data_IF_843008959640
#
_entry.id   IF_843008959640
#
_cell.length_a   1.000
_cell.length_b   1.000
_cell.length_c   1.000
_cell.angle_alpha   90.00
_cell.angle_beta   90.00
_cell.angle_gamma   90.00
#
_symmetry.space_group_name_H-M   'P 1'
#
loop_
_entity.id
_entity.type
_entity.pdbx_description
1 polymer ?
#
# COMPACT_ATOMS: atom_id res chain seq x y z
N UNK A 1 -76.20 58.48 46.53
CA UNK A 1 -75.08 59.24 47.56
C UNK A 1 -73.20 57.62 47.44
N UNK A 2 -72.65 58.36 46.45
CA UNK A 2 -71.77 59.50 46.93
C UNK A 2 -70.60 58.14 47.65
N UNK A 3 -69.90 57.79 47.05
CA UNK A 3 -67.90 57.82 47.31
C UNK A 3 -68.01 57.92 48.97
N UNK A 4 -65.95 57.06 49.25
CA UNK A 4 -65.37 56.53 48.25
C UNK A 4 -64.32 55.74 49.28
N UNK A 5 -63.74 54.57 48.15
CA UNK A 5 -61.91 55.27 47.61
C UNK A 5 -60.91 55.25 48.62
N UNK A 6 -60.17 54.16 48.04
CA UNK A 6 -58.33 54.14 48.53
C UNK A 6 -58.05 53.42 47.31
N UNK A 7 -57.37 53.81 46.52
CA UNK A 7 -55.87 53.65 45.64
C UNK A 7 -55.21 52.22 46.77
N UNK A 8 -54.49 51.57 46.10
CA UNK A 8 -53.00 51.02 45.90
C UNK A 8 -52.58 50.95 44.55
N UNK A 9 -51.39 51.41 43.71
CA UNK A 9 -50.65 51.02 42.82
C UNK A 9 -49.49 50.68 43.19
N UNK A 10 -49.42 49.14 42.58
CA UNK A 10 -47.94 48.59 42.34
C UNK A 10 -47.61 47.17 41.22
N UNK A 11 -46.90 47.38 40.14
CA UNK A 11 -45.78 46.80 39.95
C UNK A 11 -45.36 45.23 40.06
N UNK A 12 -45.24 44.71 39.48
CA UNK A 12 -44.53 43.29 39.11
C UNK A 12 -45.14 42.11 39.06
N UNK A 13 -45.02 40.90 38.56
CA UNK A 13 -43.67 40.48 37.69
C UNK A 13 -44.10 39.54 36.47
N UNK A 14 -43.84 39.25 35.64
CA UNK A 14 -43.86 38.41 34.70
C UNK A 14 -44.10 37.23 34.89
N UNK A 15 -45.04 36.37 34.61
CA UNK A 15 -44.82 34.88 34.42
C UNK A 15 -44.59 34.99 32.97
N UNK A 16 -43.46 34.93 32.52
CA UNK A 16 -42.81 33.40 31.59
C UNK A 16 -42.82 32.61 32.07
N UNK A 17 -44.25 31.82 31.70
CA UNK A 17 -43.94 30.29 30.93
C UNK A 17 -43.25 29.92 30.39
N UNK A 18 -41.85 30.05 30.94
CA UNK A 18 -40.91 29.08 30.23
C UNK A 18 -41.15 27.30 30.22
N UNK A 19 -42.16 27.35 28.95
CA UNK A 19 -42.34 26.07 28.71
C UNK A 19 -41.07 25.32 28.38
N UNK A 20 -40.05 24.68 29.17
CA UNK A 20 -39.01 23.78 28.70
C UNK A 20 -39.14 22.89 28.12
N UNK A 21 -39.22 22.73 26.50
CA UNK A 21 -39.33 21.95 25.79
C UNK A 21 -38.42 20.46 26.10
N UNK A 22 -38.55 20.06 27.60
CA UNK A 22 -38.41 18.38 27.70
C UNK A 22 -39.01 17.49 27.48
N UNK A 23 -38.92 17.00 26.21
CA UNK A 23 -39.19 15.71 26.08
C UNK A 23 -40.23 14.84 26.44
N UNK A 24 -40.70 15.45 27.57
CA UNK A 24 -42.19 14.32 28.36
C UNK A 24 -43.20 13.75 28.17
N UNK A 25 -43.19 14.08 26.68
CA UNK A 25 -44.38 12.88 26.05
C UNK A 25 -44.15 11.62 25.29
N UNK A 26 -42.69 11.23 24.75
CA UNK A 26 -42.09 10.04 23.97
C UNK A 26 -41.81 9.41 25.13
N UNK A 27 -41.66 8.21 24.72
CA UNK A 27 -41.13 7.30 25.48
C UNK A 27 -39.51 6.84 25.39
N UNK A 28 -38.89 6.65 26.06
CA UNK A 28 -36.96 6.76 26.00
C UNK A 28 -36.85 5.66 25.32
N UNK A 29 -35.82 5.60 24.53
CA UNK A 29 -35.51 4.81 23.19
C UNK A 29 -34.04 5.00 22.90
N UNK A 30 -33.37 4.25 22.74
CA UNK A 30 -31.70 3.86 22.60
C UNK A 30 -31.68 3.80 20.76
N UNK A 31 -31.90 5.10 19.54
CA UNK A 31 -31.55 4.07 18.37
C UNK A 31 -30.69 3.57 17.59
N UNK A 32 -29.99 3.92 18.05
CA UNK A 32 -28.59 2.58 17.76
C UNK A 32 -28.43 1.54 18.59
N UNK A 33 -28.36 0.54 18.17
CA UNK A 33 -28.85 -1.05 18.50
C UNK A 33 -27.69 -1.96 18.52
N UNK A 34 -26.89 -1.51 17.64
CA UNK A 34 -25.74 -2.32 17.38
C UNK A 34 -24.84 -1.60 16.79
N UNK A 35 -23.17 -2.08 16.72
CA UNK A 35 -21.88 -1.76 16.43
C UNK A 35 -21.02 -2.43 15.49
N UNK A 36 -21.07 -1.64 14.42
CA UNK A 36 -19.70 -2.26 13.29
C UNK A 36 -18.80 -3.16 13.87
N UNK A 37 -18.39 -3.88 13.30
CA UNK A 37 -16.86 -4.91 14.03
C UNK A 37 -16.04 -3.86 14.17
N UNK A 38 -15.12 -4.17 15.24
CA UNK A 38 -13.75 -2.78 15.47
C UNK A 38 -12.91 -4.01 14.67
N UNK A 39 -11.41 -3.40 14.47
CA UNK A 39 -10.11 -3.85 13.57
C UNK A 39 -8.74 -3.37 14.74
N UNK A 40 -8.05 -4.54 15.03
CA UNK A 40 -7.31 -4.70 15.68
C UNK A 40 -6.40 -3.03 15.27
N UNK A 41 -6.03 -2.45 16.53
CA UNK A 41 -4.76 -1.45 16.26
C UNK A 41 -5.05 -0.72 15.52
N UNK A 42 -6.57 -0.49 14.95
CA UNK A 42 -7.81 0.79 14.55
C UNK A 42 -8.07 1.57 15.35
N UNK A 43 -8.27 3.01 14.85
CA UNK A 43 -9.34 3.57 16.15
C UNK A 43 -10.72 3.55 15.47
N UNK A 44 -11.16 2.97 16.58
CA UNK A 44 -12.77 3.02 16.60
C UNK A 44 -13.51 3.41 17.43
N UNK A 45 -14.97 4.53 16.62
CA UNK A 45 -16.28 4.77 17.32
C UNK A 45 -17.22 4.21 16.74
N UNK A 46 -18.00 4.36 18.10
CA UNK A 46 -19.55 3.74 18.07
C UNK A 46 -19.86 4.65 18.97
N UNK A 47 -21.35 5.03 18.38
CA UNK A 47 -22.51 6.17 19.24
C UNK A 47 -23.93 4.94 19.59
N UNK A 48 -23.95 5.48 20.41
CA UNK A 48 -25.87 4.87 21.30
C UNK A 48 -26.61 5.86 21.62
N UNK A 49 -27.17 6.84 20.53
CA UNK A 49 -27.71 8.21 21.01
C UNK A 49 -29.41 7.71 21.30
N UNK A 50 -29.76 8.16 22.57
CA UNK A 50 -30.74 7.84 23.14
C UNK A 50 -32.08 9.24 22.94
N UNK A 51 -33.07 9.35 23.25
CA UNK A 51 -34.15 10.53 22.51
C UNK A 51 -35.51 9.85 23.11
N UNK A 52 -36.31 10.73 23.24
CA UNK A 52 -37.57 10.79 24.07
C UNK A 52 -37.08 10.64 25.83
N UNK A 53 -38.16 10.65 26.86
CA UNK A 53 -38.18 10.60 28.31
C UNK A 53 -37.58 12.08 28.44
N UNK A 54 -37.40 12.38 29.81
CA UNK A 54 -36.80 13.30 30.40
C UNK A 54 -35.16 13.65 30.48
N UNK A 55 -34.77 14.49 29.75
CA UNK A 55 -33.04 14.74 29.99
C UNK A 55 -32.90 15.55 31.21
N UNK A 56 -31.64 15.05 31.63
CA UNK A 56 -30.11 14.66 30.81
C UNK A 56 -30.12 13.04 31.21
N UNK A 57 -29.60 12.61 30.41
CA UNK A 57 -29.63 10.71 30.24
C UNK A 57 -28.54 10.76 30.52
N UNK A 58 -27.98 9.50 31.16
CA UNK A 58 -27.09 8.86 32.34
C UNK A 58 -26.75 7.36 31.19
N UNK A 59 -25.62 7.13 30.88
CA UNK A 59 -25.37 6.21 30.24
C UNK A 59 -24.15 4.99 30.90
N UNK A 60 -24.55 3.87 30.86
CA UNK A 60 -24.04 2.60 31.88
C UNK A 60 -23.67 1.64 30.93
N UNK A 61 -22.59 1.15 31.08
CA UNK A 61 -21.92 -0.13 29.96
C UNK A 61 -21.82 -1.23 31.11
N UNK A 62 -22.41 -2.76 30.78
CA UNK A 62 -22.50 -3.92 30.44
C UNK A 62 -21.53 -5.16 30.28
N UNK A 63 -20.60 -5.28 30.77
CA UNK A 63 -19.88 -6.51 29.96
C UNK A 63 -18.32 -6.02 30.04
N UNK A 64 -17.52 -6.85 29.27
CA UNK A 64 -15.99 -6.44 29.56
C UNK A 64 -15.76 -6.04 27.99
N UNK A 65 -15.28 -4.68 28.00
CA UNK A 65 -14.24 -4.42 26.86
C UNK A 65 -13.39 -4.44 26.22
N UNK A 66 -13.34 -4.82 24.94
CA UNK A 66 -11.92 -5.45 24.42
C UNK A 66 -10.40 -4.06 24.99
N UNK A 67 -9.46 -4.60 25.69
CA UNK A 67 -8.27 -4.07 26.12
C UNK A 67 -7.88 -2.89 24.75
N UNK A 68 -8.15 -1.29 25.42
CA UNK A 68 -7.73 -0.18 24.77
C UNK A 68 -9.17 0.53 23.93
N UNK A 69 -10.11 -0.38 24.25
CA UNK A 69 -11.95 0.56 23.87
C UNK A 69 -11.82 1.32 25.44
N UNK A 70 -12.85 2.36 25.36
CA UNK A 70 -13.56 2.96 26.44
C UNK A 70 -14.86 3.68 26.13
N UNK A 71 -15.64 3.69 27.29
CA UNK A 71 -17.31 4.15 26.93
C UNK A 71 -17.19 5.16 27.84
N UNK A 72 -18.10 6.25 27.16
CA UNK A 72 -18.33 7.19 27.63
C UNK A 72 -19.62 8.35 26.88
N UNK A 73 -20.27 8.51 27.65
CA UNK A 73 -21.60 8.91 27.40
C UNK A 73 -22.72 8.59 25.92
N UNK A 74 -22.45 7.16 25.98
CA UNK A 74 -23.13 6.58 25.09
C UNK A 74 -21.91 6.56 23.65
N UNK A 75 -20.47 6.84 24.21
CA UNK A 75 -20.34 6.60 22.91
C UNK A 75 -19.04 5.58 23.10
N UNK A 76 -18.71 4.59 22.19
CA UNK A 76 -17.63 3.82 22.57
C UNK A 76 -16.71 3.62 22.24
N UNK A 77 -15.10 4.13 22.27
CA UNK A 77 -14.29 4.63 21.07
C UNK A 77 -13.06 4.29 22.11
N UNK A 78 -11.73 4.15 20.59
CA UNK A 78 -10.96 3.70 21.34
C UNK A 78 -9.69 2.91 20.24
N UNK A 79 -8.44 2.08 20.39
CA UNK A 79 -8.02 1.25 19.57
C UNK A 79 -7.54 0.41 20.05
N UNK A 80 -8.36 -0.55 19.92
CA UNK A 80 -8.41 -2.26 20.24
C UNK A 80 -7.28 -3.19 20.05
N UNK A 81 -6.71 -3.59 21.46
CA UNK A 81 -5.58 -4.74 21.28
C UNK A 81 -5.79 -5.77 21.50
N UNK A 82 -6.81 -6.58 21.84
CA UNK A 82 -7.29 -7.83 21.64
C UNK A 82 -8.58 -8.28 20.69
N UNK A 83 -8.20 -9.09 19.45
CA UNK A 83 -9.27 -9.74 19.35
C UNK A 83 -10.03 -10.46 20.03
N UNK A 84 -11.27 -10.50 19.22
CA UNK A 84 -12.47 -11.79 20.38
C UNK A 84 -13.87 -11.59 19.65
N UNK A 85 -14.91 -11.66 20.35
CA UNK A 85 -15.90 -11.59 20.48
C UNK A 85 -16.50 -10.96 21.97
N UNK A 86 -17.06 -9.65 22.30
CA UNK A 86 -17.33 -9.26 23.20
C UNK A 86 -18.57 -8.53 23.46
N UNK A 87 -19.91 -9.63 24.65
CA UNK A 87 -20.91 -8.83 24.45
C UNK A 87 -21.05 -7.71 25.16
N UNK A 88 -21.62 -6.78 24.80
CA UNK A 88 -21.83 -5.80 25.40
C UNK A 88 -23.21 -5.23 25.51
N UNK A 89 -23.45 -4.60 26.86
CA UNK A 89 -24.97 -3.78 27.10
C UNK A 89 -25.17 -2.65 27.62
N UNK A 90 -25.53 -2.16 26.49
CA UNK A 90 -25.82 -0.36 26.52
C UNK A 90 -26.69 -0.07 27.69
N UNK A 91 -26.67 0.51 28.72
CA UNK A 91 -28.32 1.06 29.66
C UNK A 91 -27.65 2.74 29.24
N UNK A 92 -29.48 3.15 29.14
CA UNK A 92 -29.70 4.59 29.12
C UNK A 92 -30.87 4.62 30.04
N UNK A 93 -30.48 5.69 31.30
CA UNK A 93 -31.81 6.31 32.32
C UNK A 93 -31.69 7.25 32.27
N UNK A 94 -33.27 7.67 32.10
CA UNK A 94 -33.25 9.37 32.09
C UNK A 94 -33.50 10.07 33.24
N UNK A 95 -33.58 10.86 33.73
CA UNK A 95 -34.16 11.93 34.80
C UNK A 95 -35.09 11.53 35.39
N UNK A 96 -35.94 11.29 34.54
CA UNK A 96 -37.42 10.64 35.60
C UNK A 96 -37.33 8.70 36.22
N UNK A 97 -36.03 8.47 35.74
CA UNK A 97 -35.53 7.45 36.20
C UNK A 97 -36.48 5.76 35.38
N UNK A 98 -36.79 5.96 34.26
CA UNK A 98 -37.26 5.28 32.94
C UNK A 98 -35.79 5.01 32.12
N UNK A 99 -35.25 3.55 32.61
CA UNK A 99 -34.56 2.78 32.25
C UNK A 99 -34.71 2.35 30.31
N UNK A 100 -33.95 2.05 29.84
CA UNK A 100 -33.70 1.10 28.28
C UNK A 100 -32.25 0.43 28.23
N UNK A 101 -32.09 -0.91 27.50
CA UNK A 101 -30.95 -1.09 27.37
C UNK A 101 -30.90 -2.07 25.86
N UNK A 102 -30.06 -1.99 25.80
CA UNK A 102 -29.65 -2.39 24.46
C UNK A 102 -28.04 -4.12 24.23
N UNK A 103 -28.79 -4.99 23.91
CA UNK A 103 -27.32 -6.16 24.06
C UNK A 103 -27.42 -6.09 22.93
N UNK A 104 -25.34 -6.02 22.35
CA UNK A 104 -25.26 -6.55 21.20
C UNK A 104 -24.16 -7.12 21.42
N UNK A 105 -23.04 -7.99 20.57
CA UNK A 105 -21.69 -8.51 20.08
C UNK A 105 -20.71 -7.89 19.23
N UNK A 106 -19.80 -7.25 20.19
CA UNK A 106 -19.13 -6.06 19.18
C UNK A 106 -17.60 -7.27 18.58
N UNK A 107 -17.91 -7.89 17.42
CA UNK A 107 -16.32 -8.28 16.98
C UNK A 107 -15.18 -7.66 16.95
N UNK A 108 -14.29 -8.02 17.25
CA UNK A 108 -12.64 -7.04 16.93
C UNK A 108 -11.84 -8.06 15.94
N UNK A 109 -11.75 -8.08 14.85
CA UNK A 109 -11.30 -8.93 14.17
C UNK A 109 -10.16 -8.30 13.68
N UNK A 110 -9.05 -8.86 13.03
CA UNK A 110 -8.05 -8.36 12.06
C UNK A 110 -8.32 -7.66 11.08
N UNK A 111 -7.64 -6.74 10.83
CA UNK A 111 -8.15 -5.81 9.34
C UNK A 111 -8.45 -6.53 7.84
N UNK A 112 -9.93 -6.55 7.26
CA UNK A 112 -9.79 -7.14 5.98
C UNK A 112 -8.47 -6.71 5.04
N UNK A 113 -8.00 -7.59 4.24
CA UNK A 113 -7.48 -7.05 3.01
C UNK A 113 -8.18 -6.41 2.15
N UNK A 114 -7.30 -5.25 1.52
CA UNK A 114 -7.80 -4.85 0.42
C UNK A 114 -8.60 -5.78 -0.67
N UNK A 115 -9.74 -5.52 -1.70
CA UNK A 115 -9.67 -6.13 -2.36
C UNK A 115 -10.19 -5.59 -4.04
N UNK A 116 -10.01 -6.39 -5.02
CA UNK A 116 -10.29 -5.84 -6.61
C UNK A 116 -11.89 -6.46 -6.89
N UNK A 117 -12.20 -5.70 -6.91
CA UNK A 117 -13.85 -5.54 -7.76
C UNK A 117 -13.80 -5.80 -9.22
N UNK A 118 -14.29 -6.63 -10.33
CA UNK A 118 -14.30 -6.35 -11.74
C UNK A 118 -15.72 -5.95 -11.96
N UNK A 119 -16.25 -5.20 -12.81
CA UNK A 119 -17.31 -4.77 -13.32
C UNK A 119 -17.17 -5.07 -14.57
N UNK A 120 -17.48 -6.49 -14.81
CA UNK A 120 -17.87 -6.82 -16.83
C UNK A 120 -19.19 -7.26 -16.69
N UNK A 121 -19.63 -7.33 -18.66
CA UNK A 121 -21.08 -7.21 -18.51
C UNK A 121 -21.74 -8.85 -18.03
N UNK A 122 -22.64 -8.69 -17.68
CA UNK A 122 -23.38 -9.99 -17.05
C UNK A 122 -23.69 -11.05 -18.21
N UNK A 123 -24.43 -10.70 -19.16
CA UNK A 123 -24.83 -11.55 -20.39
C UNK A 123 -23.73 -11.87 -20.79
N UNK A 124 -24.52 -12.64 -22.33
CA UNK A 124 -23.53 -12.82 -23.72
C UNK A 124 -23.27 -11.67 -24.27
N UNK A 125 -22.37 -11.42 -25.10
CA UNK A 125 -21.80 -10.62 -25.77
C UNK A 125 -20.53 -11.16 -26.78
N UNK A 126 -21.17 -10.48 -27.74
CA UNK A 126 -19.84 -10.79 -29.32
C UNK A 126 -18.84 -9.82 -28.95
N UNK A 127 -19.56 -8.58 -28.83
CA UNK A 127 -18.99 -7.11 -28.81
C UNK A 127 -18.30 -6.58 -27.91
N UNK A 128 -16.91 -5.57 -28.09
CA UNK A 128 -15.77 -5.41 -27.46
C UNK A 128 -16.79 -4.70 -26.05
N UNK A 129 -16.27 -4.89 -24.62
CA UNK A 129 -16.17 -3.90 -23.55
C UNK A 129 -15.35 -3.65 -23.16
N UNK A 130 -16.07 -2.88 -21.85
CA UNK A 130 -14.53 -2.54 -20.75
C UNK A 130 -14.96 -2.83 -19.48
N UNK A 131 -13.63 -3.73 -19.12
CA UNK A 131 -13.80 -4.10 -17.83
C UNK A 131 -12.82 -3.15 -16.95
N UNK A 132 -13.59 -3.20 -15.62
CA UNK A 132 -13.68 -1.87 -14.94
C UNK A 132 -12.73 -2.42 -13.45
N UNK A 133 -12.15 -2.12 -12.92
CA UNK A 133 -11.25 -2.70 -11.46
C UNK A 133 -11.16 -1.87 -10.64
N UNK A 134 -11.81 -2.37 -9.61
CA UNK A 134 -12.10 -0.91 -8.29
C UNK A 134 -11.09 -1.53 -6.97
N UNK A 135 -9.93 -1.01 -6.37
CA UNK A 135 -10.13 -1.42 -4.76
C UNK A 135 -11.14 -0.70 -4.07
N UNK A 136 -11.37 -1.52 -3.26
CA UNK A 136 -12.03 -1.58 -1.95
C UNK A 136 -11.70 -2.55 -1.13
N UNK A 137 -12.58 -2.09 0.16
CA UNK A 137 -12.53 -2.50 1.52
C UNK A 137 -11.34 -1.87 2.30
N UNK A 138 -9.69 -1.57 1.82
CA UNK A 138 -8.95 -1.17 2.01
C UNK A 138 -8.02 -0.48 1.44
N UNK A 139 -7.35 0.36 1.91
CA UNK A 139 -6.18 1.38 0.49
C UNK A 139 -4.92 0.14 0.66
N UNK A 140 -4.14 -0.10 -0.19
CA UNK A 140 -3.27 -0.23 -0.77
C UNK A 140 -1.76 0.45 -0.97
N UNK A 141 -0.72 0.11 -0.83
CA UNK A 141 0.13 0.63 -1.67
C UNK A 141 0.53 0.25 -2.90
N UNK A 142 0.81 -1.11 -2.93
CA UNK A 142 1.41 -1.73 -4.28
C UNK A 142 -0.11 -2.64 -4.39
N UNK A 143 -0.02 -3.73 -5.63
CA UNK A 143 -0.54 -4.20 -6.20
C UNK A 143 0.02 -5.73 -7.07
N UNK A 144 -0.10 -6.49 -6.88
CA UNK A 144 0.31 -7.99 -8.02
C UNK A 144 -0.81 -8.40 -8.20
N UNK A 145 -1.30 -8.23 -9.55
CA UNK A 145 -2.32 -8.98 -10.56
C UNK A 145 -2.12 -10.13 -11.30
N UNK A 146 -2.47 -11.07 -11.25
CA UNK A 146 -2.52 -12.13 -12.32
C UNK A 146 -3.93 -12.12 -12.67
N UNK A 147 -4.36 -11.85 -13.84
CA UNK A 147 -5.62 -12.06 -14.74
C UNK A 147 -6.03 -13.23 -15.72
N UNK A 148 -6.60 -14.26 -15.80
CA UNK A 148 -7.09 -15.44 -16.38
C UNK A 148 -8.32 -14.51 -17.25
N UNK A 149 -8.09 -14.95 -18.64
CA UNK A 149 -8.95 -13.64 -19.51
C UNK A 149 -9.64 -14.93 -20.38
N UNK A 150 -10.30 -16.09 -20.24
CA UNK A 150 -10.46 -17.33 -21.47
C UNK A 150 -11.44 -16.41 -22.87
N UNK A 151 -10.51 -17.00 -23.92
CA UNK A 151 -11.69 -16.56 -24.94
C UNK A 151 -11.78 -14.78 -24.90
N UNK A 152 -11.09 -14.21 -24.30
CA UNK A 152 -10.90 -12.50 -24.64
C UNK A 152 -9.76 -11.64 -24.43
N UNK A 153 -10.06 -11.39 -25.67
CA UNK A 153 -8.60 -10.51 -26.37
C UNK A 153 -8.49 -9.16 -25.82
N UNK A 154 -7.12 -9.19 -24.79
CA UNK A 154 -7.10 -7.22 -24.28
C UNK A 154 -6.78 -6.36 -25.59
N UNK A 155 -7.04 -5.09 -24.99
CA UNK A 155 -6.71 -3.89 -25.98
C UNK A 155 -5.52 -3.29 -24.84
N UNK A 156 -4.20 -3.74 -25.13
CA UNK A 156 -3.67 -3.10 -24.29
C UNK A 156 -3.10 -1.52 -24.08
N UNK A 157 -3.05 -1.03 -25.62
CA UNK A 157 -2.60 0.60 -26.09
C UNK A 157 -3.67 1.41 -25.28
N UNK A 158 -5.60 0.46 -25.44
CA UNK A 158 -6.72 1.43 -24.59
C UNK A 158 -6.21 1.22 -23.10
N UNK A 159 -5.55 0.72 -22.72
CA UNK A 159 -5.47 0.34 -21.33
C UNK A 159 -5.07 1.70 -19.87
N UNK A 160 -5.99 1.92 -19.32
CA UNK A 160 -6.07 2.96 -18.74
C UNK A 160 -6.01 3.14 -17.06
N UNK A 161 -4.61 3.54 -16.25
CA UNK A 161 -4.80 3.83 -14.94
C UNK A 161 -5.13 4.80 -13.94
N UNK A 162 -5.31 4.64 -12.75
CA UNK A 162 -4.96 5.72 -12.00
C UNK A 162 -3.87 6.53 -12.22
N UNK A 163 -3.92 7.71 -12.22
CA UNK A 163 -2.50 8.79 -12.06
C UNK A 163 -1.98 8.32 -11.23
N UNK A 164 -1.68 7.73 -10.09
CA UNK A 164 -1.31 7.57 -8.85
C UNK A 164 -0.44 6.13 -9.36
N UNK A 165 -0.70 5.29 -9.77
CA UNK A 165 -0.18 3.92 -10.28
C UNK A 165 0.82 4.13 -11.15
N UNK A 166 1.70 3.80 -11.06
CA UNK A 166 2.83 3.04 -11.59
C UNK A 166 2.62 1.75 -12.15
N UNK A 167 2.91 1.18 -13.00
CA UNK A 167 2.76 -0.06 -13.36
C UNK A 167 3.81 -0.15 -14.62
N UNK A 168 4.10 -1.94 -14.58
CA UNK A 168 3.91 -2.83 -15.60
C UNK A 168 3.05 -3.99 -16.45
N UNK A 169 2.67 -3.52 -17.55
CA UNK A 169 1.66 -4.83 -17.70
C UNK A 169 2.27 -5.98 -18.57
N UNK A 170 1.80 -7.05 -18.73
CA UNK A 170 2.22 -7.90 -19.84
C UNK A 170 1.24 -8.98 -20.31
N UNK A 171 0.62 -9.24 -21.25
CA UNK A 171 -0.31 -10.68 -21.47
C UNK A 171 0.84 -11.85 -22.63
N UNK A 172 0.40 -12.85 -21.86
CA UNK A 172 0.53 -14.18 -22.87
C UNK A 172 -0.61 -14.78 -23.12
N UNK A 173 -0.68 -14.37 -24.85
CA UNK A 173 -1.75 -14.67 -25.39
C UNK A 173 -2.19 -15.86 -25.46
N UNK A 174 -0.82 -17.10 -25.60
CA UNK A 174 -0.72 -18.41 -25.20
C UNK A 174 -1.65 -19.40 -24.41
N UNK A 175 -1.24 -18.59 -23.04
CA UNK A 175 -2.16 -18.38 -21.61
C UNK A 175 -3.29 -17.63 -21.23
N UNK A 176 -3.55 -17.00 -22.14
CA UNK A 176 -4.86 -15.85 -22.25
C UNK A 176 -4.54 -15.25 -20.43
N UNK A 177 -3.15 -14.65 -19.98
CA UNK A 177 -3.21 -14.09 -18.94
C UNK A 177 -2.76 -13.12 -19.09
N UNK A 178 -3.15 -12.06 -18.33
CA UNK A 178 -2.80 -10.80 -17.89
C UNK A 178 -2.11 -10.36 -16.45
N UNK A 179 -0.85 -10.06 -16.58
CA UNK A 179 -0.14 -9.64 -15.14
C UNK A 179 0.27 -8.03 -15.27
N UNK A 180 -0.10 -7.95 -13.99
CA UNK A 180 -0.05 -6.57 -13.86
C UNK A 180 1.22 -6.35 -12.49
N UNK A 181 1.68 -5.80 -12.45
CA UNK A 181 2.74 -5.09 -11.34
C UNK A 181 2.59 -4.08 -11.30
N UNK A 182 2.08 -3.63 -10.33
CA UNK A 182 1.59 -1.86 -9.94
C UNK A 182 2.31 -1.64 -8.68
N UNK A 183 2.41 -0.11 -8.52
CA UNK A 183 3.35 0.52 -7.08
C UNK A 183 2.54 2.16 -7.46
N UNK A 184 1.49 2.48 -6.11
CA UNK A 184 1.53 3.45 -5.96
C UNK A 184 2.07 4.52 -5.90
N UNK A 185 2.04 5.85 -6.03
CA UNK A 185 3.05 6.81 -5.50
C UNK A 185 2.67 7.48 -4.02
N UNK A 186 1.26 6.80 -3.70
CA UNK A 186 0.92 7.22 -2.24
C UNK A 186 -0.28 6.02 -1.95
N UNK A 187 -0.69 6.18 -1.00
CA UNK A 187 -1.32 4.89 -0.59
C UNK A 187 -2.84 5.48 -1.10
N UNK A 188 -3.33 4.32 -2.04
CA UNK A 188 -4.46 4.70 -2.63
C UNK A 188 -5.57 3.92 -1.93
N UNK A 189 -6.74 4.76 -2.17
CA UNK A 189 -8.16 4.09 -1.42
C UNK A 189 -9.10 4.24 -1.81
N UNK A 190 -9.99 3.34 -2.46
CA UNK A 190 -11.01 3.78 -2.70
C UNK A 190 -11.15 3.72 -4.20
N UNK A 191 -11.49 3.19 -4.86
CA UNK A 191 -12.30 4.08 -6.79
C UNK A 191 -11.38 2.99 -7.69
N UNK A 192 -11.47 3.62 -9.02
CA UNK A 192 -10.98 3.09 -10.04
C UNK A 192 -9.63 2.57 -10.44
N UNK A 193 -9.08 1.52 -10.25
CA UNK A 193 -7.39 1.61 -10.08
C UNK A 193 -6.95 1.57 -11.68
N UNK A 194 -7.94 0.82 -12.69
CA UNK A 194 -7.54 0.23 -13.71
C UNK A 194 -8.48 0.09 -14.49
N UNK A 195 -8.93 0.60 -16.18
CA UNK A 195 -10.05 -0.34 -17.10
C UNK A 195 -9.15 -0.95 -18.37
N UNK A 196 -9.46 -1.80 -18.74
CA UNK A 196 -9.22 -2.79 -20.15
C UNK A 196 -10.21 -2.74 -20.66
N UNK A 197 -10.34 -2.60 -21.97
CA UNK A 197 -11.27 -3.06 -22.92
C UNK A 197 -10.59 -4.74 -23.47
N UNK A 198 -11.60 -5.27 -23.76
CA UNK A 198 -11.74 -6.65 -23.68
C UNK A 198 -12.44 -7.14 -24.89
N UNK A 199 -11.97 -7.82 -25.98
CA UNK A 199 -12.47 -8.35 -27.16
C UNK A 199 -12.91 -9.77 -27.31
N UNK A 200 -14.00 -10.08 -26.80
CA UNK A 200 -14.87 -11.50 -27.29
C UNK A 200 -14.28 -11.79 -28.48
N UNK A 201 -13.62 -13.04 -28.28
CA UNK A 201 -13.19 -14.10 -29.46
C UNK A 201 -14.53 -14.77 -30.33
N UNK A 202 -15.87 -15.01 -29.83
CA UNK A 202 -17.36 -15.70 -30.12
C UNK A 202 -17.87 -14.96 -28.87
N UNK A 203 -19.12 -14.94 -29.52
CA UNK A 203 -20.28 -14.98 -28.07
C UNK A 203 -20.15 -16.13 -27.37
N UNK A 204 -19.96 -15.16 -26.18
CA UNK A 204 -19.73 -15.83 -24.76
C UNK A 204 -20.08 -15.06 -23.46
N UNK A 205 -20.72 -15.41 -22.59
CA UNK A 205 -20.85 -14.73 -20.85
C UNK A 205 -19.61 -14.66 -20.53
N UNK A 206 -18.86 -12.99 -20.66
CA UNK A 206 -17.57 -12.79 -19.59
C UNK A 206 -17.55 -13.46 -18.64
N UNK A 207 -16.28 -14.09 -18.51
CA UNK A 207 -15.58 -14.64 -17.06
C UNK A 207 -14.17 -14.22 -17.05
N UNK A 208 -14.09 -13.86 -15.86
CA UNK A 208 -12.22 -13.59 -15.39
C UNK A 208 -12.15 -13.70 -14.04
N UNK A 209 -11.08 -14.42 -14.02
CA UNK A 209 -10.45 -15.00 -13.01
C UNK A 209 -9.67 -14.32 -12.69
N UNK A 210 -8.91 -13.76 -11.12
CA UNK A 210 -8.07 -12.91 -10.41
C UNK A 210 -7.37 -13.14 -9.37
N UNK A 211 -5.70 -13.41 -9.49
CA UNK A 211 -5.43 -13.81 -8.38
C UNK A 211 -4.82 -12.30 -8.18
N UNK A 212 -4.56 -11.64 -6.86
CA UNK A 212 -4.21 -10.77 -6.03
C UNK A 212 -3.77 -10.65 -5.31
N UNK A 213 -2.50 -10.09 -4.98
CA UNK A 213 -1.50 -9.83 -3.91
C UNK A 213 -1.47 -8.05 -3.45
N UNK A 214 -1.74 -7.46 -2.60
CA UNK A 214 -1.85 -6.51 -1.73
C UNK A 214 -0.72 -6.01 -1.00
N UNK A 215 -0.29 -4.47 -1.20
CA UNK A 215 0.76 -4.16 -0.10
C UNK A 215 0.77 -3.39 1.09
N UNK A 216 0.69 -3.06 1.84
CA UNK A 216 0.34 -1.52 2.89
C UNK A 216 1.15 -0.86 2.49
N UNK A 217 0.88 -0.18 3.41
CA UNK A 217 1.71 1.35 3.46
C UNK A 217 3.69 1.43 3.59
N UNK A 218 3.83 0.37 4.76
CA UNK A 218 5.30 -0.03 5.02
C UNK A 218 5.95 -1.19 4.10
N UNK A 219 4.65 -1.55 3.04
CA UNK A 219 5.37 -2.41 2.06
C UNK A 219 5.15 -3.99 2.28
N UNK A 220 4.40 -4.55 3.35
CA UNK A 220 3.80 -5.56 3.83
C UNK A 220 3.12 -5.79 2.89
N UNK A 221 2.97 -7.46 2.42
CA UNK A 221 1.50 -8.07 1.95
C UNK A 221 0.72 -8.31 3.19
N UNK A 222 -0.55 -7.94 2.41
CA UNK A 222 -1.96 -8.53 2.93
C UNK A 222 -2.10 -10.16 3.10
N UNK A 223 -1.54 -10.58 1.94
CA UNK A 223 -1.62 -12.22 1.84
C UNK A 223 -0.07 -13.11 2.04
N UNK A 224 -0.14 -14.29 2.27
CA UNK A 224 1.12 -14.34 3.02
C UNK A 224 1.76 -15.51 1.22
N UNK A 225 0.78 -15.52 0.55
CA UNK A 225 1.19 -16.17 -1.22
C UNK A 225 0.54 -15.21 -2.70
N UNK A 226 1.99 -14.85 -3.13
CA UNK A 226 1.54 -13.74 -4.32
C UNK A 226 0.77 -14.82 -5.38
N UNK A 227 0.07 -13.81 -6.08
CA UNK A 227 0.02 -15.17 -7.38
C UNK A 227 1.07 -15.59 -7.70
N UNK A 228 0.34 -16.88 -8.24
CA UNK A 228 1.57 -17.91 -9.18
C UNK A 228 2.39 -17.35 -10.23
N UNK A 229 3.25 -16.76 -10.48
CA UNK A 229 3.91 -16.54 -11.50
C UNK A 229 5.08 -16.90 -11.68
N UNK A 230 5.44 -16.87 -13.42
CA UNK A 230 6.40 -16.77 -13.61
C UNK A 230 7.63 -16.51 -12.79
N UNK A 231 9.01 -16.41 -12.00
CA UNK A 231 9.69 -15.86 -12.17
C UNK A 231 9.99 -14.14 -12.21
N UNK A 232 10.35 -13.21 -11.97
CA UNK A 232 11.01 -12.00 -12.50
C UNK A 232 12.50 -12.38 -13.04
N UNK A 233 12.43 -12.29 -14.24
CA UNK A 233 14.07 -12.53 -15.03
C UNK A 233 14.85 -11.11 -15.57
N UNK A 234 14.47 -9.66 -15.00
CA UNK A 234 15.22 -8.65 -15.73
C UNK A 234 15.77 -8.05 -14.79
N UNK A 235 16.70 -6.87 -15.05
CA UNK A 235 17.42 -6.52 -14.40
C UNK A 235 16.57 -5.29 -13.03
N UNK A 236 15.41 -5.02 -13.47
CA UNK A 236 14.43 -4.65 -12.19
C UNK A 236 13.28 -5.68 -12.45
N UNK A 237 12.99 -5.44 -11.07
CA UNK A 237 11.84 -6.17 -9.92
C UNK A 237 10.78 -5.38 -9.56
N UNK A 238 9.97 -5.88 -9.07
CA UNK A 238 8.62 -5.58 -7.91
C UNK A 238 9.37 -4.36 -7.14
N UNK A 239 10.20 -5.13 -6.14
CA UNK A 239 11.07 -4.16 -5.64
C UNK A 239 11.38 -2.56 -6.25
N UNK A 240 11.91 -3.06 -6.93
CA UNK A 240 12.58 -1.84 -7.59
C UNK A 240 11.07 -0.94 -8.24
N UNK A 241 10.41 -1.20 -9.02
CA UNK A 241 9.08 -0.53 -9.07
C UNK A 241 8.78 0.41 -8.02
N UNK A 242 8.66 -0.66 -6.78
CA UNK A 242 7.78 0.27 -5.38
C UNK A 242 8.79 1.35 -4.81
N UNK A 243 10.50 1.02 -4.91
CA UNK A 243 11.02 1.79 -4.44
C UNK A 243 10.96 3.05 -5.31
N UNK A 244 10.63 2.80 -6.62
CA UNK A 244 10.49 4.14 -7.92
C UNK A 244 9.14 4.43 -7.29
N UNK A 245 7.98 4.17 -6.91
CA UNK A 245 7.27 5.28 -6.46
C UNK A 245 7.46 5.34 -5.54
N UNK A 246 7.79 5.06 -4.03
CA UNK A 246 8.16 5.68 -3.13
C UNK A 246 8.78 7.24 -3.13
N UNK A 247 9.80 6.99 -4.32
CA UNK A 247 10.47 8.26 -4.35
C UNK A 247 10.05 9.26 -5.42
N UNK A 248 8.73 8.95 -6.41
CA UNK A 248 8.54 10.20 -6.90
C UNK A 248 8.08 11.31 -6.97
N UNK A 249 8.33 11.75 -7.58
CA UNK A 249 8.47 13.67 -7.84
C UNK A 249 9.06 13.92 -6.46
N UNK A 250 10.14 13.52 -5.82
CA UNK A 250 11.19 13.89 -5.06
C UNK A 250 12.14 13.89 -5.11
N UNK A 251 13.27 15.12 -5.26
CA UNK A 251 14.13 15.74 -5.43
C UNK A 251 15.15 15.00 -4.71
N UNK A 252 16.29 13.91 -5.14
CA UNK A 252 17.29 13.02 -4.47
C UNK A 252 18.17 14.36 -4.08
N UNK A 253 18.77 13.97 -3.11
CA UNK A 253 19.91 14.66 -2.53
C UNK A 253 20.92 14.26 -3.70
N UNK A 254 21.82 15.53 -3.87
CA UNK A 254 22.95 15.12 -4.78
C UNK A 254 24.38 13.60 -3.99
N UNK A 255 24.66 12.58 -4.45
CA UNK A 255 25.32 11.84 -4.16
C UNK A 255 26.23 12.35 -3.65
N UNK A 256 26.36 12.50 -1.87
CA UNK A 256 27.52 12.27 -1.45
C UNK A 256 28.45 11.79 -1.59
N UNK A 257 29.53 12.62 -2.73
CA UNK A 257 31.18 12.34 -2.98
C UNK A 257 31.68 11.68 -1.78
N UNK A 258 32.39 10.12 -2.29
CA UNK A 258 32.90 9.32 -1.34
C UNK A 258 33.45 10.17 -0.89
N UNK A 259 33.61 10.75 0.74
CA UNK A 259 34.74 11.61 1.77
C UNK A 259 35.87 11.23 1.34
N UNK A 260 37.19 11.66 0.99
CA UNK A 260 38.15 10.84 0.51
C UNK A 260 38.86 10.57 1.52
N UNK A 261 39.96 9.26 1.62
CA UNK A 261 40.63 8.51 2.21
C UNK A 261 41.16 8.93 3.21
N UNK A 262 40.88 8.37 4.37
CA UNK A 262 41.90 9.28 5.89
C UNK A 262 43.20 9.51 5.47
N UNK A 263 44.37 10.42 5.32
CA UNK A 263 45.31 10.80 5.60
C UNK A 263 46.34 9.76 6.31
N UNK A 264 46.67 9.01 5.81
CA UNK A 264 47.83 8.38 6.76
C UNK A 264 48.85 9.56 7.58
N UNK A 265 48.29 9.18 9.18
CA UNK A 265 49.25 9.60 9.90
C UNK A 265 50.66 9.10 10.34
N UNK A 266 51.82 9.44 9.74
CA UNK A 266 52.99 8.82 10.10
C UNK A 266 53.29 8.69 12.15
N UNK A 267 53.89 8.20 12.97
CA UNK A 267 54.46 8.52 13.67
C UNK A 267 55.47 9.30 14.21
N UNK A 268 55.23 10.21 15.37
CA UNK A 268 56.75 10.87 15.32
C UNK A 268 56.60 10.32 17.51
N UNK A 269 57.81 10.01 17.88
CA UNK A 269 58.49 9.90 19.15
C UNK A 269 58.99 11.00 19.93
N UNK A 270 58.64 11.14 20.99
CA UNK A 270 59.88 11.04 21.94
C UNK A 270 59.92 12.33 22.61
N UNK A 271 59.47 12.01 24.44
CA UNK A 271 60.42 12.53 25.54
C UNK A 271 60.06 13.64 26.21
N UNK A 272 59.95 14.26 27.94
CA UNK A 272 59.61 15.77 28.48
C UNK A 272 61.05 16.45 28.68
N UNK A 273 61.00 16.75 29.87
CA UNK A 273 60.50 16.84 31.40
C UNK A 273 60.53 17.56 32.12
N UNK A 274 60.19 17.17 33.57
CA UNK A 274 59.78 17.77 34.68
C UNK A 274 58.51 19.02 35.43
N UNK A 275 58.39 18.86 36.45
CA UNK A 275 58.35 19.12 37.60
C UNK A 275 58.14 20.57 38.25
N UNK A 276 57.66 20.78 39.02
CA UNK A 276 57.18 20.27 40.44
C UNK A 276 56.27 21.23 41.42
N UNK A 277 56.10 21.13 42.93
CA UNK A 277 55.47 21.68 43.48
C UNK A 277 54.19 22.24 43.82
N UNK A 278 52.82 22.71 44.67
CA UNK A 278 53.10 22.26 46.05
C UNK A 278 51.97 22.13 47.12
N UNK A 279 51.73 21.86 48.04
CA UNK A 279 51.20 22.05 48.94
C UNK A 279 49.53 21.20 49.44
N UNK A 280 49.47 20.24 50.00
CA UNK A 280 49.39 20.27 51.48
C UNK A 280 48.29 20.60 52.48
N UNK A 281 47.37 20.24 53.56
CA UNK A 281 47.20 19.19 54.04
C UNK A 281 46.00 18.70 55.57
N UNK A 282 45.34 17.90 55.53
CA UNK A 282 44.57 18.06 56.68
C UNK A 282 43.53 17.19 56.88
N UNK A 283 44.08 15.97 57.89
CA UNK A 283 43.20 14.88 58.01
C UNK A 283 43.13 14.99 59.79
N UNK A 284 42.02 14.56 60.55
CA UNK A 284 41.82 13.19 60.49
C UNK A 284 40.68 12.71 60.31
N UNK A 285 40.54 10.78 60.59
CA UNK A 285 39.53 9.60 60.74
C UNK A 285 38.65 9.80 62.33
N UNK A 286 38.11 9.05 62.79
CA UNK A 286 37.43 8.14 62.14
C UNK A 286 36.26 7.03 62.60
N UNK A 287 35.75 6.31 61.99
CA UNK A 287 34.79 5.14 62.09
C UNK A 287 35.04 3.85 61.00
N UNK A 288 35.08 2.89 61.20
CA UNK A 288 35.29 1.79 60.76
C UNK A 288 34.19 0.74 61.62
N UNK A 289 33.98 -0.34 61.01
CA UNK A 289 34.86 -1.80 60.57
C UNK A 289 34.12 -2.10 58.81
N UNK A 290 34.58 -2.30 57.90
CA UNK A 290 35.10 -3.82 57.17
C UNK A 290 35.51 -5.00 57.61
N UNK A 291 35.09 -5.89 57.12
CA UNK A 291 35.75 -6.44 56.00
C UNK A 291 34.58 -7.90 55.34
N UNK A 292 34.83 -8.00 54.14
CA UNK A 292 35.53 -9.11 53.37
C UNK A 292 35.32 -8.89 51.87
N UNK A 293 36.54 -9.10 51.01
CA UNK A 293 36.48 -8.48 49.67
C UNK A 293 36.44 -9.85 48.75
N UNK A 294 35.78 -9.28 47.33
CA UNK A 294 36.44 -9.65 45.80
C UNK A 294 36.33 -11.53 45.62
N UNK A 295 36.21 -11.48 44.48
CA UNK A 295 36.38 -11.20 42.78
C UNK A 295 35.17 -10.94 41.98
N UNK A 296 35.30 -9.67 41.14
CA UNK A 296 34.86 -10.11 39.77
C UNK A 296 36.24 -10.15 38.66
N UNK A 297 36.40 -11.40 37.85
CA UNK A 297 35.97 -10.44 36.39
C UNK A 297 35.50 -12.28 36.23
N UNK A 298 34.86 -12.03 34.25
CA UNK A 298 35.69 -11.61 33.75
C UNK A 298 34.17 -11.16 33.14
N UNK A 299 33.62 -10.32 31.29
CA UNK A 299 33.05 -9.86 30.61
C UNK A 299 33.58 -10.59 29.77
N UNK A 300 33.73 -11.24 29.02
CA UNK A 300 34.14 -11.68 27.52
C UNK A 300 34.13 -13.16 26.94
N UNK A 301 32.32 -12.95 27.06
CA UNK A 301 32.04 -13.73 26.23
C UNK A 301 30.32 -13.85 25.86
N UNK A 302 30.09 -12.56 25.26
CA UNK A 302 28.82 -12.70 24.32
C UNK A 302 29.30 -11.11 23.36
N UNK A 303 30.20 -11.14 22.89
CA UNK A 303 30.52 -9.60 21.66
C UNK A 303 31.00 -10.67 20.76
N UNK A 304 30.52 -11.69 20.05
CA UNK A 304 31.46 -12.44 18.93
C UNK A 304 30.12 -13.19 18.62
N UNK A 305 29.15 -13.00 17.96
CA UNK A 305 28.47 -13.91 17.27
C UNK A 305 27.50 -12.66 16.56
N UNK A 306 27.89 -11.52 15.91
CA UNK A 306 27.23 -10.47 15.44
C UNK A 306 28.17 -9.63 14.35
N UNK A 307 28.52 -10.37 13.66
CA UNK A 307 29.61 -9.75 12.30
C UNK A 307 30.03 -10.47 11.66
N UNK A 308 29.13 -11.16 10.56
CA UNK A 308 29.71 -11.73 9.62
C UNK A 308 28.40 -12.09 8.60
N UNK A 309 28.37 -11.32 7.29
CA UNK A 309 27.46 -11.74 5.84
C UNK A 309 25.93 -10.75 5.65
N UNK A 310 26.18 -9.72 6.05
CA UNK A 310 25.39 -8.66 5.11
C UNK A 310 26.20 -7.77 4.25
N UNK A 311 26.69 -7.96 3.22
CA UNK A 311 27.01 -7.10 2.10
C UNK A 311 25.41 -6.87 1.44
N UNK A 312 25.60 -5.44 1.98
CA UNK A 312 24.16 -5.14 1.72
C UNK A 312 24.62 -4.44 -0.13
N UNK A 313 23.24 -5.37 -1.18
CA UNK A 313 23.26 -5.15 -1.76
C UNK A 313 23.04 -3.58 -2.30
N UNK A 314 23.70 -2.75 -3.13
CA UNK A 314 23.56 -1.19 -3.17
C UNK A 314 21.85 -0.97 -3.61
N UNK A 315 21.75 -0.16 -2.30
CA UNK A 315 20.77 0.56 -2.31
C UNK A 315 19.81 0.98 -3.96
N UNK A 316 18.55 0.40 -4.49
CA UNK A 316 18.25 0.70 -5.95
C UNK A 316 18.58 2.55 -5.70
N UNK A 317 18.79 2.68 -7.08
CA UNK A 317 18.90 4.68 -7.43
C UNK A 317 17.45 4.26 -8.01
N UNK A 318 16.12 5.47 -7.41
CA UNK A 318 15.32 5.25 -8.23
C UNK A 318 15.20 6.36 -9.34
N UNK A 319 16.35 7.21 -9.36
CA UNK A 319 16.51 7.94 -10.39
C UNK A 319 17.46 7.46 -11.46
N UNK A 320 16.87 6.60 -12.40
CA UNK A 320 17.61 5.88 -13.52
C UNK A 320 18.08 6.58 -14.98
N UNK A 321 17.98 8.06 -14.74
CA UNK A 321 18.49 8.38 -15.56
C UNK A 321 19.85 9.52 -15.03
N UNK A 322 19.78 9.92 -13.70
CA UNK A 322 20.64 10.63 -13.34
C UNK A 322 20.38 12.31 -13.37
N UNK A 323 19.15 12.76 -13.13
CA UNK A 323 18.64 13.53 -13.16
C UNK A 323 18.46 14.09 -12.26
N UNK A 324 18.25 13.63 -11.24
CA UNK A 324 17.84 14.11 -9.81
C UNK A 324 16.55 14.33 -9.57
N UNK A 325 15.34 13.80 -10.31
CA UNK A 325 13.96 13.74 -9.65
C UNK A 325 13.57 12.26 -10.46
N UNK A 326 13.27 11.57 -9.61
CA UNK A 326 12.09 10.50 -9.96
C UNK A 326 10.96 10.85 -10.93
N UNK A 327 10.56 10.89 -12.00
CA UNK A 327 9.86 10.50 -12.84
C UNK A 327 9.29 9.65 -14.01
N UNK A 328 8.15 9.87 -14.92
CA UNK A 328 8.29 9.55 -16.36
C UNK A 328 9.01 8.65 -16.80
N UNK A 329 10.33 9.28 -16.74
CA UNK A 329 11.27 8.81 -17.53
C UNK A 329 12.13 8.03 -17.03
N UNK A 330 12.25 7.76 -15.59
CA UNK A 330 12.81 6.37 -14.92
C UNK A 330 11.78 5.59 -15.04
N UNK A 331 10.29 5.76 -15.03
CA UNK A 331 9.84 4.34 -15.28
C UNK A 331 9.45 3.74 -16.97
N UNK A 332 10.00 4.74 -17.79
CA UNK A 332 10.17 4.01 -18.77
C UNK A 332 11.54 3.71 -19.08
N UNK A 333 12.56 3.54 -18.78
CA UNK A 333 13.78 2.91 -18.32
C UNK A 333 13.72 1.84 -17.82
N UNK A 334 12.83 1.91 -16.31
CA UNK A 334 12.50 0.40 -15.42
C UNK A 334 11.75 -0.59 -16.52
N UNK A 335 10.59 0.12 -17.07
CA UNK A 335 9.95 -0.74 -18.14
C UNK A 335 10.93 -1.69 -19.15
N UNK A 336 11.94 -0.71 -20.00
CA UNK A 336 12.53 -1.50 -20.71
C UNK A 336 13.34 -2.62 -20.78
N UNK A 337 13.71 -2.81 -18.98
CA UNK A 337 14.60 -3.78 -18.37
C UNK A 337 13.67 -4.72 -17.61
N UNK A 338 12.97 -4.26 -17.16
CA UNK A 338 11.46 -5.59 -16.42
C UNK A 338 11.57 -6.11 -17.55
N UNK A 339 12.27 -7.40 -17.81
CA UNK A 339 12.19 -8.41 -18.71
C UNK A 339 11.72 -9.95 -18.01
N UNK A 340 11.41 -10.27 -17.65
CA UNK A 340 11.35 -11.89 -17.54
C UNK A 340 11.47 -12.02 -19.19
N UNK A 341 12.83 -12.07 -19.95
CA UNK A 341 13.43 -12.57 -21.15
C UNK A 341 12.25 -13.96 -21.90
N UNK A 342 10.65 -13.63 -22.58
CA UNK A 342 10.52 -14.40 -23.11
C UNK A 342 10.72 -14.54 -24.67
N UNK A 343 11.36 -15.34 -24.77
CA UNK A 343 11.88 -15.43 -26.96
C UNK A 343 10.83 -15.02 -27.59
N UNK A 344 11.15 -13.56 -28.11
CA UNK A 344 10.21 -12.99 -28.48
C UNK A 344 10.75 -11.56 -28.93
N UNK A 345 11.23 -11.75 -29.96
CA UNK A 345 12.10 -10.01 -30.55
C UNK A 345 11.33 -9.00 -30.59
N UNK A 346 11.06 -8.08 -29.95
CA UNK A 346 10.79 -6.74 -30.47
C UNK A 346 11.85 -6.41 -32.16
N UNK A 347 11.07 -7.06 -33.06
CA UNK A 347 11.82 -6.06 -34.66
C UNK A 347 11.27 -4.96 -34.26
N UNK A 348 12.33 -3.59 -34.71
CA UNK A 348 12.27 -2.47 -35.52
C UNK A 348 11.74 -3.02 -37.05
N UNK A 349 10.74 -1.80 -36.96
CA UNK A 349 10.35 -2.01 -38.75
C UNK A 349 11.12 -1.87 -39.52
N UNK A 350 11.67 -3.15 -40.07
CA UNK A 350 12.74 -3.28 -40.96
C UNK A 350 12.75 -1.87 -41.85
N UNK A 351 14.03 -1.63 -41.82
CA UNK A 351 14.90 -0.90 -42.39
C UNK A 351 15.43 -1.61 -44.09
N UNK A 352 14.44 -1.07 -45.32
CA UNK A 352 15.05 -1.70 -46.26
C UNK A 352 16.54 -1.87 -46.65
N UNK A 353 16.89 -3.50 -46.81
CA UNK A 353 18.53 -3.72 -46.81
C UNK A 353 18.99 -3.34 -47.81
N UNK A 354 20.09 -1.80 -47.63
CA UNK A 354 21.26 -1.72 -48.58
C UNK A 354 21.67 -2.92 -49.14
N UNK A 355 21.78 -3.34 -50.21
CA UNK A 355 22.48 -4.10 -50.85
C UNK A 355 24.38 -4.42 -50.07
N UNK A 356 24.50 -5.87 -49.79
CA UNK A 356 25.61 -5.73 -49.15
C UNK A 356 26.74 -5.69 -50.38
N UNK A 357 28.55 -4.92 -49.64
CA UNK A 357 29.60 -5.03 -50.41
C UNK A 357 30.23 -6.33 -50.01
N UNK A 358 30.45 -7.06 -51.64
CA UNK A 358 31.13 -8.54 -50.91
C UNK A 358 31.16 -9.57 -51.41
N UNK A 359 29.24 -9.79 -52.15
CA UNK A 359 29.01 -11.43 -52.56
C UNK A 359 29.99 -11.85 -53.53
N UNK A 360 31.21 -12.77 -53.24
CA UNK A 360 31.74 -13.11 -54.75
C UNK A 360 31.06 -13.82 -55.50
N UNK A 361 31.11 -13.94 -56.92
CA UNK A 361 30.15 -14.47 -57.51
C UNK A 361 30.31 -16.08 -57.26
N UNK A 362 29.14 -16.61 -57.22
CA UNK A 362 29.01 -18.69 -57.71
C UNK A 362 29.20 -18.69 -58.85
N UNK A 363 30.10 -19.63 -59.36
CA UNK A 363 30.43 -19.99 -60.74
C UNK A 363 29.10 -20.39 -61.92
N UNK A 364 29.14 -19.29 -62.82
CA UNK A 364 28.25 -19.46 -63.65
C UNK A 364 27.82 -21.48 -64.41
N UNK A 365 27.34 -21.64 -64.25
CA UNK A 365 26.72 -23.37 -64.72
C UNK A 365 26.36 -23.03 -66.17
N UNK A 366 27.55 -23.77 -67.15
CA UNK A 366 27.51 -23.37 -68.30
C UNK A 366 25.84 -24.03 -69.57
N UNK A 367 25.85 -22.90 -70.39
CA UNK A 367 24.59 -22.81 -71.44
C UNK A 367 24.42 -23.85 -72.06
N UNK A 368 23.55 -24.19 -72.29
CA UNK A 368 23.33 -25.40 -73.04
C UNK A 368 23.48 -24.72 -74.79
N UNK A 369 24.92 -25.52 -75.00
CA UNK A 369 25.11 -25.27 -76.49
C UNK A 369 24.18 -26.09 -77.45
N UNK A 370 23.62 -25.31 -78.39
CA UNK A 370 22.99 -26.08 -79.38
C UNK A 370 23.65 -26.22 -80.64
N UNK A 371 24.42 -27.42 -81.15
CA UNK A 371 24.33 -26.82 -82.48
C UNK A 371 24.09 -28.50 -83.14
N UNK A 372 22.78 -28.81 -83.84
CA UNK A 372 22.17 -29.34 -84.35
C UNK A 372 22.61 -29.04 -86.03
N UNK A 373 23.47 -29.93 -86.78
CA UNK A 373 23.52 -29.82 -88.27
C UNK A 373 24.60 -29.29 -89.16
N UNK A 374 25.39 -30.04 -89.07
CA UNK A 374 25.23 -29.96 -90.86
C UNK A 374 25.83 -31.53 -91.12
N UNK A 375 25.65 -32.40 -92.39
CA UNK A 375 25.94 -31.74 -93.59
C UNK A 375 25.25 -31.71 -94.98
N UNK A 376 25.63 -31.21 -96.05
CA UNK A 376 24.74 -30.53 -97.65
C UNK A 376 24.41 -32.09 -98.04
N UNK A 377 23.36 -32.20 -98.35
CA UNK A 377 22.99 -32.96 -100.03
C UNK A 377 22.62 -32.13 -100.93
N UNK A 378 23.40 -31.94 -102.16
CA UNK A 378 23.39 -31.42 -103.65
C UNK A 378 22.65 -32.00 -104.23
N UNK A 379 21.81 -31.90 -105.69
CA UNK A 379 21.83 -30.54 -106.39
C UNK A 379 20.17 -30.90 -107.36
N UNK A 380 19.37 -29.54 -107.90
CA UNK A 380 19.00 -29.59 -108.79
C UNK A 380 17.83 -29.49 -109.15
N UNK A 381 17.60 -28.20 -109.49
CA UNK A 381 16.62 -28.20 -110.98
C UNK A 381 16.31 -26.40 -111.06
#
# INVERSE_FOLDING_TARGET
MRLAGVLIAAALLLAACGTSEGGAGEPLRITVRSAPPAYLGERYEAKFPASGGVRPYRYELEGKLPQGLNFTIGRLSGIPREKGSFKITVVVTDAALSSRSTSFTLAVKDPPPPALRIKIPESETDAPFIAVFTLSERPASALRLRLTAKDLKPDLAGFKAAPELLYVLRYDAEKQTIDLDGAFTKTFKGGEVFRLKLEPARKLRPKVQAQTQFFDAGGKPYTKSPPKRPADMGRYTFEDLRALAAAWNRKLAAPQKAAGAPPATTPSTKAGPASTEDDGAGEPAPANPSPEATPKPDASSEAEAAAKGAEAAPAFDPDLNGDGTVNAADLELLRKDYAFNPGGRLTPPAVPKAPAPGAQPAPEDQAPENPGSPPASNPGS
#
